data_IF_369831092615
#
_entry.id   IF_369831092615
#
_cell.length_a   1.000
_cell.length_b   1.000
_cell.length_c   1.000
_cell.angle_alpha   90.00
_cell.angle_beta   90.00
_cell.angle_gamma   90.00
#
_symmetry.space_group_name_H-M   'P 1'
#
loop_
_entity.id
_entity.type
_entity.pdbx_description
1 polymer ?
#
# COMPACT_ATOMS: atom_id res chain seq x y z
N UNK A 1 -11.14 4.71 -3.94
CA UNK A 1 -10.12 3.87 -4.57
C UNK A 1 -8.96 4.47 -5.32
N UNK A 2 -7.31 3.95 -4.98
CA UNK A 2 -6.49 4.50 -5.28
C UNK A 2 -5.79 3.33 -6.21
N UNK A 3 -4.79 3.80 -7.34
CA UNK A 3 -3.57 3.38 -7.42
C UNK A 3 -2.53 3.06 -6.57
N UNK A 4 -2.49 1.97 -6.34
CA UNK A 4 -1.01 1.61 -5.58
C UNK A 4 -0.15 0.59 -5.50
N UNK A 5 1.31 1.08 -5.47
CA UNK A 5 2.34 -0.20 -5.66
C UNK A 5 3.11 -0.30 -4.07
N UNK A 6 2.43 -1.52 -3.87
CA UNK A 6 3.54 -2.25 -2.61
C UNK A 6 5.02 -2.55 -3.04
N UNK A 7 5.71 -2.28 -2.04
CA UNK A 7 7.62 -2.81 -1.63
C UNK A 7 7.42 -4.31 -1.35
N UNK A 8 6.27 -5.14 -1.07
CA UNK A 8 5.91 -6.07 -0.70
C UNK A 8 4.83 -6.91 -0.67
N UNK A 9 4.51 -8.29 -1.37
CA UNK A 9 3.72 -8.74 -1.51
C UNK A 9 2.48 -8.54 -0.27
N UNK A 10 1.44 -7.87 -0.64
CA UNK A 10 -0.03 -7.73 -0.25
C UNK A 10 -1.37 -8.47 -0.78
N UNK A 11 -1.62 -9.43 0.49
CA UNK A 11 -2.92 -10.39 -0.18
C UNK A 11 -4.24 -9.43 -0.39
N UNK A 12 -5.31 -9.90 -0.93
CA UNK A 12 -6.80 -9.45 -0.85
C UNK A 12 -7.83 -9.31 0.19
N UNK A 13 -7.65 -8.70 0.87
CA UNK A 13 -7.98 -8.24 2.24
C UNK A 13 -7.36 -8.03 3.49
N UNK A 14 -6.00 -7.94 2.77
CA UNK A 14 -4.90 -7.53 3.76
C UNK A 14 -4.95 -5.92 4.14
N UNK A 15 -4.80 -5.42 5.43
CA UNK A 15 -4.62 -4.05 5.93
C UNK A 15 -2.94 -3.49 5.33
N UNK A 16 -3.35 -2.68 4.46
CA UNK A 16 -1.94 -1.58 4.63
C UNK A 16 -1.70 -0.53 4.45
N UNK A 17 -0.12 0.44 5.04
CA UNK A 17 -0.08 1.02 5.73
C UNK A 17 0.28 1.86 4.50
N UNK A 18 0.22 3.21 4.43
CA UNK A 18 0.28 4.13 3.42
C UNK A 18 1.94 4.72 3.93
N UNK A 19 2.78 4.54 3.04
CA UNK A 19 4.25 5.33 3.24
C UNK A 19 4.48 6.59 2.55
N UNK A 20 4.14 6.94 1.45
CA UNK A 20 4.37 8.16 0.65
C UNK A 20 3.18 8.03 -0.43
N UNK A 21 3.05 9.52 -0.93
CA UNK A 21 2.14 9.76 -1.71
C UNK A 21 2.88 10.72 -3.45
N UNK A 22 2.97 10.15 -4.35
CA UNK A 22 3.15 10.55 -5.19
C UNK A 22 2.44 10.69 -6.93
N UNK A 23 2.06 11.82 -6.55
CA UNK A 23 0.79 11.90 -7.49
C UNK A 23 -0.65 11.41 -6.85
N UNK A 24 -0.91 10.72 -7.57
CA UNK A 24 -2.12 10.42 -7.43
C UNK A 24 -1.90 8.81 -7.62
N UNK A 25 -0.49 8.15 -7.32
CA UNK A 25 -0.19 6.60 -6.68
C UNK A 25 0.19 6.66 -5.36
N UNK A 26 0.27 5.69 -4.58
CA UNK A 26 0.54 5.03 -3.23
C UNK A 26 1.47 4.50 -3.03
N UNK A 27 2.56 4.82 -2.27
CA UNK A 27 3.35 3.47 -2.10
C UNK A 27 2.79 3.36 -0.73
N UNK A 28 2.62 1.45 -0.53
CA UNK A 28 1.87 0.44 0.65
C UNK A 28 2.76 -0.18 0.93
N UNK A 29 2.92 -0.98 2.18
CA UNK A 29 3.15 -1.99 2.80
C UNK A 29 2.54 -2.81 3.15
N UNK A 30 2.26 -4.59 3.56
CA UNK A 30 1.57 -4.77 4.91
C UNK A 30 1.71 -4.27 6.16
N UNK A 31 0.55 -3.85 6.49
CA UNK A 31 0.35 -3.41 8.25
C UNK A 31 0.81 -4.59 9.02
N UNK A 32 1.60 -5.00 9.71
CA UNK A 32 2.34 -5.45 10.55
C UNK A 32 1.98 -4.53 11.96
N UNK A 33 1.16 -5.66 12.37
CA UNK A 33 0.87 -5.25 14.01
C UNK A 33 2.45 -5.14 15.04
#
# INVERSE_FOLDING_TARGET
>A
IWDAVSEEPIREGEEAEVKAVAGLTLTVRPHRK
#
